data_IF_081418664672
#
_entry.id   IF_081418664672
#
_cell.length_a   1.000
_cell.length_b   1.000
_cell.length_c   1.000
_cell.angle_alpha   90.00
_cell.angle_beta   90.00
_cell.angle_gamma   90.00
#
_symmetry.space_group_name_H-M   'P 1'
#
loop_
_entity.id
_entity.type
_entity.pdbx_description
1 polymer ?
#
# COMPACT_ATOMS: atom_id res chain seq x y z
N UNK A 1 31.66 -27.76 -0.80
CA UNK A 1 31.23 -27.07 -1.75
C UNK A 1 29.85 -26.83 -1.42
N UNK A 2 29.58 -25.50 -1.53
CA UNK A 2 28.72 -24.02 -1.12
C UNK A 2 27.29 -24.26 -1.80
N UNK A 3 26.34 -25.12 -1.60
CA UNK A 3 24.99 -25.18 -2.43
C UNK A 3 24.28 -23.73 -2.43
N UNK A 4 24.37 -22.84 -3.08
CA UNK A 4 23.72 -21.47 -3.20
C UNK A 4 22.23 -21.93 -3.84
N UNK A 5 21.10 -21.60 -3.42
CA UNK A 5 19.64 -21.57 -4.15
C UNK A 5 19.03 -20.47 -3.97
N UNK A 6 18.92 -19.89 -5.33
CA UNK A 6 18.18 -19.06 -5.59
C UNK A 6 16.86 -18.45 -5.36
N UNK A 7 16.10 -18.61 -4.57
CA UNK A 7 14.40 -18.35 -4.95
C UNK A 7 14.10 -16.93 -5.16
N UNK A 8 13.52 -17.02 -6.53
CA UNK A 8 12.57 -15.62 -7.58
C UNK A 8 11.70 -15.57 -6.89
N UNK A 9 11.02 -14.39 -6.68
CA UNK A 9 9.30 -14.64 -6.07
C UNK A 9 8.57 -13.78 -7.18
N UNK A 10 7.73 -13.82 -7.56
CA UNK A 10 7.00 -13.06 -8.76
C UNK A 10 6.55 -11.36 -8.41
N UNK A 11 7.30 -10.91 -7.35
CA UNK A 11 6.95 -10.22 -6.61
C UNK A 11 8.07 -9.01 -6.55
N UNK A 12 8.82 -9.21 -7.53
CA UNK A 12 10.74 -8.90 -7.77
C UNK A 12 11.47 -8.81 -6.52
N UNK A 13 11.28 -9.50 -5.84
CA UNK A 13 11.91 -10.21 -4.25
C UNK A 13 12.63 -11.36 -5.27
N UNK A 14 14.27 -11.25 -4.49
CA UNK A 14 15.26 -12.52 -4.86
C UNK A 14 15.48 -12.95 -3.40
N UNK A 15 15.50 -14.30 -3.34
CA UNK A 15 16.18 -14.74 -1.63
C UNK A 15 17.85 -15.44 -2.34
N UNK A 16 18.57 -15.64 -1.55
CA UNK A 16 19.55 -16.71 -1.57
C UNK A 16 19.52 -17.35 -0.14
N UNK A 17 19.60 -18.78 -0.44
CA UNK A 17 19.82 -19.68 0.68
C UNK A 17 20.96 -20.75 0.44
N UNK A 18 21.53 -19.84 1.62
CA UNK A 18 23.47 -20.30 1.72
C UNK A 18 23.69 -21.76 2.82
N UNK A 19 24.14 -22.60 3.04
CA UNK A 19 24.30 -23.75 3.92
C UNK A 19 25.14 -23.19 4.83
N UNK A 20 25.94 -22.18 4.79
CA UNK A 20 27.13 -21.33 5.73
C UNK A 20 26.87 -20.19 6.10
N UNK A 21 27.17 -19.86 7.42
CA UNK A 21 26.99 -18.54 7.84
C UNK A 21 28.27 -17.61 8.22
N UNK A 22 29.13 -18.57 7.32
CA UNK A 22 30.62 -17.50 7.00
C UNK A 22 30.54 -16.77 5.63
N UNK A 23 29.63 -17.33 4.06
CA UNK A 23 29.31 -17.50 3.11
C UNK A 23 28.08 -16.28 3.11
N UNK A 24 26.87 -16.41 4.15
CA UNK A 24 26.02 -15.72 4.23
C UNK A 24 26.44 -13.65 4.48
N UNK A 25 27.52 -14.05 5.15
CA UNK A 25 28.06 -12.58 5.93
C UNK A 25 29.00 -11.91 4.95
N UNK A 26 29.80 -12.61 4.12
CA UNK A 26 30.25 -12.55 2.86
C UNK A 26 29.24 -12.02 1.48
N UNK A 27 28.11 -12.77 1.61
CA UNK A 27 27.39 -12.15 0.72
C UNK A 27 26.84 -10.36 1.22
N UNK A 28 26.56 -10.50 2.56
CA UNK A 28 25.82 -9.57 2.88
C UNK A 28 27.04 -8.81 2.85
N UNK A 29 28.01 -8.48 3.11
CA UNK A 29 28.90 -7.17 2.64
C UNK A 29 29.23 -6.75 1.64
N UNK A 30 29.66 -7.70 0.86
CA UNK A 30 29.73 -7.68 -0.86
C UNK A 30 28.39 -6.70 -1.59
N UNK A 31 27.13 -7.20 -1.74
CA UNK A 31 26.09 -6.97 -1.69
C UNK A 31 25.78 -5.62 -1.05
N UNK A 32 26.04 -4.84 0.22
CA UNK A 32 26.41 -3.51 0.65
C UNK A 32 27.47 -2.68 0.26
N UNK A 33 29.10 -3.35 0.34
CA UNK A 33 29.86 -2.58 -0.92
C UNK A 33 30.09 -2.29 -1.89
N UNK A 34 28.75 -2.88 -2.94
CA UNK A 34 28.94 -2.56 -3.93
C UNK A 34 27.74 -1.76 -4.30
N UNK A 35 26.94 -1.08 -3.35
CA UNK A 35 25.73 -0.89 -3.28
C UNK A 35 24.87 -1.05 -4.09
N UNK A 36 24.75 -2.44 -4.53
CA UNK A 36 23.36 -2.76 -5.37
C UNK A 36 22.12 -2.73 -4.31
N UNK A 37 22.29 -2.88 -2.99
CA UNK A 37 20.88 -3.13 -1.88
C UNK A 37 21.40 -2.22 -0.67
N UNK A 38 20.46 -1.27 -0.28
CA UNK A 38 20.45 -0.93 0.98
C UNK A 38 19.90 -1.77 2.05
N UNK A 39 20.61 -1.53 3.15
CA UNK A 39 20.07 -2.27 4.19
C UNK A 39 18.82 -2.58 4.98
N UNK A 40 18.22 -1.89 4.67
CA UNK A 40 16.57 -1.79 5.15
C UNK A 40 15.75 -2.60 4.17
N UNK A 41 16.57 -3.36 3.00
CA UNK A 41 16.02 -4.01 1.74
C UNK A 41 16.36 -5.42 1.97
N UNK A 42 17.75 -5.55 3.07
CA UNK A 42 18.37 -6.72 2.98
C UNK A 42 17.68 -7.59 4.01
N UNK A 43 16.88 -8.88 4.27
CA UNK A 43 16.26 -9.28 5.41
C UNK A 43 17.16 -10.79 5.51
N UNK A 44 17.89 -10.89 6.57
CA UNK A 44 18.74 -11.89 6.62
C UNK A 44 17.66 -12.75 7.85
N UNK A 45 17.54 -14.00 7.40
CA UNK A 45 16.79 -14.84 8.34
C UNK A 45 17.60 -16.02 8.64
N UNK A 46 17.42 -16.58 9.90
CA UNK A 46 18.72 -17.66 10.92
C UNK A 46 17.72 -18.87 10.91
N UNK A 47 18.46 -20.19 10.86
CA UNK A 47 17.44 -21.18 11.28
C UNK A 47 16.63 -21.42 12.43
N UNK A 48 17.16 -20.45 13.22
CA UNK A 48 16.85 -20.74 14.70
C UNK A 48 15.34 -19.51 15.36
N UNK A 49 15.34 -18.75 13.87
CA UNK A 49 13.85 -18.08 14.17
C UNK A 49 12.48 -18.60 13.82
N UNK A 50 12.00 -18.68 14.75
CA UNK A 50 10.56 -19.25 14.79
C UNK A 50 9.51 -18.84 13.12
N UNK A 51 9.00 -19.70 12.60
CA UNK A 51 8.57 -19.27 11.27
C UNK A 51 9.34 -18.61 10.42
N UNK A 52 10.43 -19.00 9.41
CA UNK A 52 10.96 -18.19 8.58
C UNK A 52 10.06 -17.77 7.10
N UNK A 53 8.84 -18.92 6.69
CA UNK A 53 7.83 -18.66 6.46
C UNK A 53 6.79 -17.28 6.27
N UNK A 54 6.66 -17.12 7.60
CA UNK A 54 6.05 -15.81 7.95
C UNK A 54 6.61 -14.62 8.15
N UNK A 55 8.17 -14.29 7.85
CA UNK A 55 8.59 -13.38 7.48
C UNK A 55 9.21 -13.47 6.18
N UNK A 56 9.51 -14.04 5.32
CA UNK A 56 9.28 -14.31 3.63
C UNK A 56 7.89 -13.30 3.01
N UNK A 57 6.74 -13.44 3.74
CA UNK A 57 5.34 -12.74 3.57
C UNK A 57 5.74 -11.68 4.12
N UNK A 58 5.66 -10.45 3.23
CA UNK A 58 5.79 -8.93 3.10
C UNK A 58 4.52 -8.93 4.27
N UNK A 59 4.92 -8.48 5.90
CA UNK A 59 3.60 -8.12 6.55
C UNK A 59 3.21 -7.35 6.61
N UNK A 60 1.54 -7.07 6.22
CA UNK A 60 1.12 -5.86 6.00
C UNK A 60 1.15 -4.94 7.11
N UNK A 61 2.48 -3.76 6.47
CA UNK A 61 2.75 -3.04 7.58
C UNK A 61 1.29 -2.27 8.07
N UNK A 62 1.16 -2.57 9.72
CA UNK A 62 -0.46 -2.38 10.02
C UNK A 62 -0.21 -0.79 10.10
N UNK A 63 0.89 -0.38 10.47
CA UNK A 63 0.75 1.22 10.47
C UNK A 63 0.59 1.94 9.49
N UNK A 64 1.26 1.27 7.91
CA UNK A 64 0.84 1.66 6.69
C UNK A 64 -0.62 1.26 6.30
N UNK A 65 -1.32 0.34 6.61
CA UNK A 65 -3.07 -0.25 6.41
C UNK A 65 -3.63 0.96 7.18
N UNK A 66 -3.15 1.05 8.65
CA UNK A 66 -3.99 2.06 9.24
C UNK A 66 -4.12 3.47 9.23
N UNK A 67 -2.80 3.75 8.37
CA UNK A 67 -2.70 4.95 7.65
C UNK A 67 -3.32 5.49 6.11
N UNK A 68 -3.57 4.36 5.30
CA UNK A 68 -4.37 4.39 4.47
C UNK A 68 -5.67 4.34 4.60
N UNK A 69 -6.15 4.02 5.49
CA UNK A 69 -7.28 3.72 5.95
C UNK A 69 -7.80 5.56 6.33
N UNK A 70 -6.70 5.86 7.46
CA UNK A 70 -7.65 6.95 8.33
C UNK A 70 -7.38 8.25 6.97
N UNK A 71 -6.53 7.86 6.18
CA UNK A 71 -6.36 9.10 4.79
C UNK A 71 -7.62 8.94 4.47
N UNK A 72 -7.83 8.02 3.58
CA UNK A 72 -9.38 7.73 2.73
C UNK A 72 -10.83 7.76 3.69
N UNK A 73 -10.63 7.60 4.92
CA UNK A 73 -11.97 8.12 5.57
C UNK A 73 -11.35 9.83 5.91
N UNK A 74 -10.35 10.57 6.24
CA UNK A 74 -10.40 11.92 6.01
C UNK A 74 -10.24 12.54 4.90
N UNK A 75 -10.11 12.25 3.70
CA UNK A 75 -10.47 12.53 2.32
C UNK A 75 -11.72 12.32 1.91
N UNK A 76 -12.80 11.58 2.18
CA UNK A 76 -13.74 10.92 1.65
C UNK A 76 -14.79 11.68 2.58
N UNK A 77 -14.19 12.01 4.23
CA UNK A 77 -15.07 13.22 5.10
C UNK A 77 -15.65 14.07 4.23
N UNK A 78 -13.98 14.61 3.62
CA UNK A 78 -14.43 15.86 2.97
C UNK A 78 -14.72 16.22 1.80
N UNK A 79 -14.59 15.02 1.03
CA UNK A 79 -15.66 14.99 -0.84
C UNK A 79 -16.80 15.08 0.05
N UNK A 80 -17.17 14.34 1.20
CA UNK A 80 -18.77 14.15 1.44
C UNK A 80 -19.27 15.11 1.53
N UNK A 81 -18.81 16.09 2.21
CA UNK A 81 -19.08 17.46 3.27
C UNK A 81 -19.54 18.57 1.58
N UNK A 82 -18.44 18.30 0.72
CA UNK A 82 -17.97 19.53 -0.59
C UNK A 82 -19.38 18.73 -1.46
N UNK A 83 -19.89 17.60 -1.44
CA UNK A 83 -20.99 16.99 -2.42
C UNK A 83 -21.82 17.57 -1.89
N UNK A 84 -22.34 17.49 -0.80
CA UNK A 84 -23.35 17.85 -0.10
C UNK A 84 -23.67 19.31 -0.28
N UNK A 85 -23.05 20.22 0.51
CA UNK A 85 -23.04 21.65 -0.50
C UNK A 85 -23.31 21.94 -1.86
N UNK A 86 -22.48 21.10 -2.94
CA UNK A 86 -22.95 21.46 -4.23
C UNK A 86 -24.01 20.77 -4.62
N UNK A 87 -24.80 19.83 -3.89
CA UNK A 87 -26.14 18.89 -4.35
C UNK A 87 -27.11 19.69 -4.00
N UNK A 88 -26.91 20.44 -2.59
CA UNK A 88 -27.63 21.36 -2.03
C UNK A 88 -28.07 22.52 -2.91
N UNK A 89 -26.78 23.03 -3.43
CA UNK A 89 -26.66 24.25 -4.39
C UNK A 89 -27.62 24.04 -5.55
N UNK A 90 -27.47 22.90 -6.64
CA UNK A 90 -27.51 22.36 -7.58
C UNK A 90 -29.15 22.12 -7.58
N UNK A 91 -29.52 21.58 -6.15
CA UNK A 91 -31.09 21.41 -5.71
C UNK A 91 -31.67 22.95 -6.07
N UNK A 92 -31.75 24.04 -5.83
CA UNK A 92 -31.91 24.74 -5.50
C UNK A 92 -31.99 26.63 -6.60
N UNK A 93 -30.72 26.36 -7.12
CA UNK A 93 -30.73 27.03 -8.24
C UNK A 93 -29.99 26.53 -9.48
N UNK A 94 -29.86 25.04 -10.07
CA UNK A 94 -29.07 24.07 -10.81
C UNK A 94 -30.23 24.08 -11.99
N UNK A 95 -30.19 23.11 -13.16
CA UNK A 95 -30.69 23.10 -14.05
C UNK A 95 -32.12 22.26 -13.77
N UNK A 96 -32.87 21.85 -14.69
CA UNK A 96 -34.30 21.37 -14.23
C UNK A 96 -34.27 20.15 -13.86
N UNK A 97 -33.30 19.50 -14.33
CA UNK A 97 -33.08 18.23 -14.11
C UNK A 97 -32.38 17.89 -12.73
N UNK A 98 -32.01 18.98 -12.10
CA UNK A 98 -31.56 18.74 -10.75
C UNK A 98 -32.17 19.04 -9.67
N UNK A 99 -33.35 19.85 -10.13
CA UNK A 99 -34.15 20.38 -9.51
C UNK A 99 -35.17 19.36 -9.43
N UNK A 100 -35.59 18.85 -10.11
CA UNK A 100 -36.95 17.93 -10.50
C UNK A 100 -36.56 16.73 -9.64
N UNK A 101 -35.51 16.12 -9.59
CA UNK A 101 -35.14 14.60 -8.68
C UNK A 101 -33.44 15.08 -7.71
N UNK A 102 -34.16 16.36 -6.89
CA UNK A 102 -33.23 16.06 -5.86
C UNK A 102 -32.74 14.75 -4.98
N UNK A 103 -33.09 14.03 -4.92
CA UNK A 103 -32.62 12.40 -4.36
C UNK A 103 -31.69 12.15 -5.41
N UNK A 104 -31.93 12.04 -6.84
CA UNK A 104 -30.54 11.68 -7.50
C UNK A 104 -29.85 12.50 -7.75
N UNK A 105 -29.63 13.74 -8.01
CA UNK A 105 -28.72 14.71 -7.78
C UNK A 105 -27.61 14.64 -6.18
N UNK A 106 -28.12 14.24 -4.98
CA UNK A 106 -27.95 14.14 -3.61
C UNK A 106 -26.64 12.25 -4.48
N UNK A 107 -27.25 11.40 -4.85
CA UNK A 107 -26.75 10.12 -4.54
C UNK A 107 -25.61 10.14 -5.83
N UNK A 108 -25.89 11.00 -7.01
CA UNK A 108 -24.84 11.40 -8.05
C UNK A 108 -23.49 11.89 -7.69
N UNK A 109 -24.06 12.85 -6.82
CA UNK A 109 -22.49 13.87 -6.02
C UNK A 109 -21.93 13.31 -5.03
N UNK A 110 -22.64 12.49 -3.95
CA UNK A 110 -21.99 11.59 -3.13
C UNK A 110 -21.13 10.82 -3.47
N UNK A 111 -21.86 9.88 -4.32
CA UNK A 111 -20.60 8.52 -5.13
C UNK A 111 -19.56 9.38 -5.60
N UNK A 112 -18.76 10.29 -6.27
CA UNK A 112 -17.72 10.73 -6.32
C UNK A 112 -16.87 11.33 -5.08
N UNK A 113 -17.48 11.62 -4.11
CA UNK A 113 -16.99 11.96 -2.70
C UNK A 113 -16.58 11.14 -2.57
N UNK A 114 -17.28 10.08 -2.23
CA UNK A 114 -16.68 8.79 -1.48
C UNK A 114 -15.54 8.13 -1.77
N UNK A 115 -15.40 8.00 -3.54
CA UNK A 115 -14.70 7.65 -4.35
C UNK A 115 -13.24 8.61 -4.55
N UNK A 116 -13.11 9.37 -4.31
CA UNK A 116 -11.86 10.96 -4.55
C UNK A 116 -10.94 10.56 -3.52
N UNK A 117 -11.24 9.87 -2.46
CA UNK A 117 -9.92 9.11 -1.58
C UNK A 117 -8.71 8.53 -1.64
N UNK A 118 -8.60 8.33 -3.46
CA UNK A 118 -7.61 7.48 -3.89
C UNK A 118 -6.61 7.49 -4.65
N UNK A 119 -6.07 9.07 -4.03
CA UNK A 119 -5.75 9.40 -5.66
C UNK A 119 -4.02 10.06 -5.34
N UNK A 120 -3.94 9.96 -4.31
CA UNK A 120 -2.52 10.36 -3.84
C UNK A 120 -1.57 9.46 -3.07
N UNK A 121 -1.53 8.12 -3.30
CA UNK A 121 -0.50 7.36 -2.30
C UNK A 121 -0.35 6.38 -3.32
N UNK A 122 -0.54 5.91 -4.68
CA UNK A 122 0.37 4.97 -5.11
C UNK A 122 1.70 5.33 -5.82
#
# INVERSE_FOLDING_TARGET
MTSVEILSFSDHRVGAVLSEKAAVRQLQDDLLNERLVQQQQLTLLGPQQSDPEKQLISKPDPELASNMLNWHIYLGAIGLILAFLLAGWLVNYGPMFTQANPYLTFIALLSPGLFLGYSHQA
#
